data_IF_175719812146
#
_entry.id   IF_175719812146
#
_cell.length_a   1.000
_cell.length_b   1.000
_cell.length_c   1.000
_cell.angle_alpha   90.00
_cell.angle_beta   90.00
_cell.angle_gamma   90.00
#
_symmetry.space_group_name_H-M   'P 1'
#
loop_
_entity.id
_entity.type
_entity.pdbx_description
1 polymer ?
#
# COMPACT_ATOMS: atom_id res chain seq x y z
N UNK A 1 28.04 -14.16 -87.74
CA UNK A 1 27.65 -14.89 -86.16
C UNK A 1 26.51 -14.19 -86.22
N UNK A 2 25.30 -14.96 -86.79
CA UNK A 2 24.09 -15.42 -86.47
C UNK A 2 23.73 -15.43 -84.97
N UNK A 3 22.33 -15.64 -84.69
CA UNK A 3 21.03 -15.43 -85.51
C UNK A 3 20.22 -15.76 -84.36
N UNK A 4 18.76 -15.05 -84.50
CA UNK A 4 17.53 -15.60 -83.70
C UNK A 4 16.76 -14.39 -82.35
N UNK A 5 16.06 -13.43 -82.82
CA UNK A 5 14.78 -13.48 -83.39
C UNK A 5 14.34 -14.61 -82.73
N UNK A 6 12.81 -14.14 -82.18
CA UNK A 6 11.20 -13.99 -82.23
C UNK A 6 11.04 -15.05 -82.41
N UNK A 7 9.84 -15.62 -81.44
CA UNK A 7 8.63 -15.33 -81.59
C UNK A 7 7.15 -15.82 -80.45
N UNK A 8 6.37 -15.19 -80.17
CA UNK A 8 5.20 -15.20 -79.74
C UNK A 8 4.36 -15.65 -80.68
N UNK A 9 3.52 -17.03 -80.11
CA UNK A 9 1.72 -16.77 -80.61
C UNK A 9 0.88 -16.95 -79.04
N UNK A 10 -0.25 -16.21 -78.57
CA UNK A 10 -1.09 -15.42 -78.92
C UNK A 10 -2.16 -16.33 -79.26
N UNK A 11 -2.80 -17.02 -78.20
CA UNK A 11 -4.13 -17.20 -78.73
C UNK A 11 -5.29 -16.34 -77.19
N UNK A 12 -6.08 -15.34 -77.69
CA UNK A 12 -7.12 -14.51 -76.98
C UNK A 12 -8.08 -15.26 -76.51
N UNK A 13 -8.54 -15.76 -75.33
CA UNK A 13 -9.91 -15.58 -75.99
C UNK A 13 -10.88 -14.85 -73.82
N UNK A 14 -11.76 -13.66 -74.12
CA UNK A 14 -12.38 -13.56 -73.63
C UNK A 14 -12.88 -14.73 -72.35
N UNK A 15 -13.05 -14.77 -71.02
CA UNK A 15 -14.54 -14.64 -70.13
C UNK A 15 -14.07 -13.88 -69.63
N UNK A 16 -15.42 -12.88 -69.49
CA UNK A 16 -15.70 -11.65 -67.98
C UNK A 16 -16.48 -12.71 -66.76
N UNK A 17 -15.80 -13.12 -66.13
CA UNK A 17 -16.70 -13.05 -64.39
C UNK A 17 -15.86 -12.75 -63.38
N UNK A 18 -16.44 -11.42 -63.30
CA UNK A 18 -16.68 -10.73 -61.96
C UNK A 18 -17.40 -11.74 -61.01
N UNK A 19 -17.16 -12.31 -59.79
CA UNK A 19 -17.95 -12.38 -58.75
C UNK A 19 -17.58 -11.24 -57.70
N UNK A 20 -17.91 -9.81 -57.53
CA UNK A 20 -18.15 -9.13 -56.50
C UNK A 20 -18.88 -10.11 -55.17
N UNK A 21 -18.39 -9.35 -54.21
CA UNK A 21 -19.00 -9.94 -52.57
C UNK A 21 -18.06 -11.14 -52.36
N UNK A 22 -16.91 -10.49 -51.60
CA UNK A 22 -16.38 -11.23 -50.35
C UNK A 22 -15.16 -10.19 -49.78
N UNK A 23 -15.39 -9.17 -49.74
CA UNK A 23 -15.15 -8.26 -48.54
C UNK A 23 -15.16 -8.24 -46.94
N UNK A 24 -14.42 -9.57 -47.06
CA UNK A 24 -14.56 -10.31 -45.45
C UNK A 24 -13.98 -9.17 -44.60
N UNK A 25 -14.95 -8.29 -44.03
CA UNK A 25 -14.39 -7.50 -43.23
C UNK A 25 -13.41 -7.80 -41.97
N UNK A 26 -12.29 -7.57 -42.44
CA UNK A 26 -11.12 -7.25 -41.48
C UNK A 26 -11.79 -6.67 -39.96
N UNK A 27 -12.40 -7.38 -39.59
CA UNK A 27 -12.79 -7.34 -38.22
C UNK A 27 -11.50 -6.88 -37.40
N UNK A 28 -11.28 -5.68 -36.74
CA UNK A 28 -10.49 -5.18 -35.85
C UNK A 28 -9.75 -6.64 -34.76
N UNK A 29 -8.58 -6.95 -35.08
CA UNK A 29 -8.06 -8.66 -34.08
C UNK A 29 -8.60 -7.39 -32.55
N UNK A 30 -9.19 -8.27 -32.30
CA UNK A 30 -9.67 -8.44 -31.00
C UNK A 30 -8.49 -8.80 -30.45
N UNK A 31 -7.19 -7.44 -29.78
CA UNK A 31 -6.89 -7.61 -28.89
C UNK A 31 -7.69 -7.79 -27.43
N UNK A 32 -8.44 -9.30 -27.82
CA UNK A 32 -8.13 -9.89 -26.41
C UNK A 32 -7.18 -10.42 -26.36
N UNK A 33 -6.11 -10.09 -25.43
CA UNK A 33 -5.02 -10.58 -25.20
C UNK A 33 -5.36 -11.93 -24.64
N UNK A 34 -5.13 -13.00 -25.37
CA UNK A 34 -5.47 -14.28 -24.60
C UNK A 34 -4.17 -13.93 -23.38
N UNK A 35 -5.04 -14.69 -22.23
CA UNK A 35 -4.74 -15.22 -21.32
C UNK A 35 -3.76 -16.55 -21.80
N UNK A 36 -2.26 -16.55 -22.50
CA UNK A 36 -2.00 -17.56 -23.05
C UNK A 36 -1.22 -18.52 -22.32
N UNK A 37 -2.20 -19.90 -21.73
CA UNK A 37 -1.79 -20.69 -20.68
C UNK A 37 0.00 -20.53 -20.73
N UNK A 38 0.42 -20.89 -20.10
CA UNK A 38 1.65 -20.50 -19.16
C UNK A 38 2.11 -22.21 -19.52
N UNK A 39 3.28 -22.44 -20.10
CA UNK A 39 4.19 -23.63 -20.88
C UNK A 39 4.47 -24.23 -19.22
N UNK A 40 3.96 -25.71 -19.13
CA UNK A 40 4.62 -26.32 -17.84
C UNK A 40 5.92 -26.31 -17.76
N UNK A 41 6.60 -26.18 -18.88
CA UNK A 41 8.00 -26.26 -18.82
C UNK A 41 8.58 -24.74 -17.82
N UNK A 42 8.41 -23.79 -18.34
CA UNK A 42 8.50 -22.54 -18.12
C UNK A 42 8.12 -22.68 -16.17
N UNK A 43 7.07 -23.00 -15.88
CA UNK A 43 6.40 -23.23 -14.64
C UNK A 43 7.55 -24.04 -13.51
N UNK A 44 7.98 -25.23 -14.14
CA UNK A 44 8.64 -25.92 -13.55
C UNK A 44 10.25 -25.37 -13.60
N UNK A 45 10.65 -24.50 -14.09
CA UNK A 45 12.37 -23.70 -14.20
C UNK A 45 11.90 -22.82 -13.90
N UNK A 46 10.83 -21.86 -13.69
CA UNK A 46 10.84 -20.36 -12.60
C UNK A 46 10.60 -21.29 -11.04
N UNK A 47 9.87 -22.47 -11.03
CA UNK A 47 9.66 -22.67 -9.63
C UNK A 47 11.25 -23.07 -8.91
N UNK A 48 11.79 -23.70 -9.46
CA UNK A 48 13.40 -23.53 -9.14
C UNK A 48 14.11 -22.48 -9.03
N UNK A 49 13.65 -20.91 -9.94
CA UNK A 49 14.59 -19.55 -10.07
C UNK A 49 13.93 -19.40 -8.40
N UNK A 50 12.55 -19.27 -8.22
CA UNK A 50 11.78 -18.72 -7.18
C UNK A 50 12.46 -19.31 -5.75
N UNK A 51 12.66 -20.76 -6.12
CA UNK A 51 13.28 -21.50 -4.68
C UNK A 51 14.81 -21.10 -4.52
N UNK A 52 15.18 -20.82 -5.14
CA UNK A 52 16.70 -19.70 -4.84
C UNK A 52 16.77 -18.26 -4.25
N UNK A 53 15.02 -17.50 -4.88
CA UNK A 53 15.47 -16.16 -4.76
C UNK A 53 14.30 -15.79 -3.58
N UNK A 54 13.44 -16.72 -3.29
CA UNK A 54 12.43 -16.52 -2.06
C UNK A 54 12.12 -18.19 -1.67
N UNK A 55 13.72 -18.53 -0.83
CA UNK A 55 13.44 -19.60 -0.05
C UNK A 55 12.32 -19.36 1.12
N UNK A 56 11.29 -20.83 1.46
CA UNK A 56 10.59 -20.79 2.43
C UNK A 56 11.17 -19.98 3.86
N UNK A 57 10.22 -19.39 4.33
CA UNK A 57 10.66 -18.74 6.07
C UNK A 57 12.04 -17.20 5.20
N UNK A 58 11.83 -16.87 4.33
CA UNK A 58 12.85 -15.94 3.79
C UNK A 58 11.87 -14.54 4.71
N UNK A 59 10.74 -14.60 4.29
CA UNK A 59 9.81 -13.28 4.98
C UNK A 59 9.79 -13.15 6.29
N UNK A 60 9.87 -14.17 7.30
CA UNK A 60 9.87 -14.24 8.60
C UNK A 60 11.57 -14.02 8.80
N UNK A 61 12.39 -14.08 8.45
CA UNK A 61 13.81 -14.16 8.10
C UNK A 61 14.08 -12.73 8.28
N UNK A 62 13.93 -11.85 7.48
CA UNK A 62 13.86 -10.61 6.82
C UNK A 62 13.40 -9.51 8.13
N UNK A 63 12.08 -10.19 8.09
CA UNK A 63 10.78 -9.18 8.84
C UNK A 63 11.82 -9.04 10.28
N UNK A 64 11.78 -10.35 10.75
CA UNK A 64 12.53 -10.81 12.19
C UNK A 64 13.63 -9.69 12.31
N UNK A 65 14.74 -9.95 11.90
CA UNK A 65 15.83 -9.30 11.88
C UNK A 65 16.13 -7.86 11.51
N UNK A 66 14.91 -7.25 10.54
CA UNK A 66 15.16 -5.63 10.75
C UNK A 66 14.20 -4.89 11.76
N UNK A 67 12.96 -6.07 12.24
CA UNK A 67 12.16 -5.55 12.98
C UNK A 67 13.25 -5.13 14.68
N UNK A 68 13.95 -6.30 14.94
CA UNK A 68 14.70 -6.77 16.17
C UNK A 68 15.47 -5.06 16.30
N UNK A 69 16.26 -4.72 15.52
CA UNK A 69 17.20 -3.54 15.44
C UNK A 69 15.97 -2.52 15.00
N UNK A 70 14.82 -2.73 14.39
CA UNK A 70 14.29 -0.82 14.64
C UNK A 70 13.33 -0.97 16.06
N UNK A 71 13.07 -2.01 16.96
CA UNK A 71 12.55 -1.81 18.11
C UNK A 71 13.81 -0.87 19.06
N UNK A 72 14.92 -1.96 18.92
CA UNK A 72 16.00 -1.35 19.57
C UNK A 72 16.55 0.03 19.49
N UNK A 73 16.61 0.67 17.94
CA UNK A 73 16.21 2.04 17.72
C UNK A 73 14.93 2.55 18.20
N UNK A 74 14.24 2.23 18.32
CA UNK A 74 13.53 3.02 18.43
C UNK A 74 13.09 3.24 20.39
N UNK A 75 13.51 2.19 20.50
CA UNK A 75 13.52 2.63 22.46
C UNK A 75 14.27 3.26 22.91
N UNK A 76 15.39 2.97 22.28
CA UNK A 76 16.71 4.16 22.61
C UNK A 76 16.09 5.84 22.17
N UNK A 77 15.48 5.70 21.23
CA UNK A 77 14.86 6.79 20.47
C UNK A 77 14.08 7.93 21.20
N UNK A 78 12.83 6.98 22.07
CA UNK A 78 11.68 7.22 22.93
C UNK A 78 12.46 7.41 23.96
N UNK A 79 13.44 6.45 24.85
CA UNK A 79 14.21 6.84 26.07
C UNK A 79 14.71 8.35 25.98
N UNK A 80 15.56 8.93 24.98
CA UNK A 80 16.33 9.89 24.79
C UNK A 80 15.62 11.07 24.36
N UNK A 81 14.22 11.35 24.35
CA UNK A 81 13.29 12.19 23.79
C UNK A 81 12.20 13.61 24.85
N UNK A 82 12.85 14.32 25.27
CA UNK A 82 12.22 15.47 25.71
C UNK A 82 11.10 15.96 25.26
N UNK A 83 10.36 15.89 27.03
CA UNK A 83 9.00 16.43 26.54
C UNK A 83 8.78 18.06 25.97
N UNK A 84 9.40 18.70 25.93
CA UNK A 84 10.37 20.18 24.78
C UNK A 84 9.95 19.95 23.63
N UNK A 85 10.82 18.99 23.18
CA UNK A 85 11.02 18.33 21.89
C UNK A 85 9.77 18.48 21.11
N UNK A 86 9.21 17.07 22.05
CA UNK A 86 7.07 16.15 21.54
C UNK A 86 6.39 17.83 21.19
N UNK A 87 6.23 18.51 22.07
CA UNK A 87 5.42 19.85 21.81
C UNK A 87 5.44 20.75 20.39
N UNK A 88 6.94 20.58 20.53
CA UNK A 88 7.25 21.45 19.26
C UNK A 88 6.73 20.80 17.94
N UNK A 89 7.03 19.49 18.06
CA UNK A 89 6.50 18.90 16.86
C UNK A 89 5.06 18.46 16.47
N UNK A 90 4.20 18.21 17.65
CA UNK A 90 2.69 18.50 17.58
C UNK A 90 1.92 19.69 17.54
N UNK A 91 2.74 20.31 17.33
CA UNK A 91 1.66 21.78 17.41
C UNK A 91 1.00 22.46 18.37
N UNK A 92 1.47 21.94 19.71
CA UNK A 92 0.96 22.26 20.89
C UNK A 92 1.70 23.23 21.27
N UNK A 93 1.57 24.49 21.79
CA UNK A 93 2.36 25.79 21.89
C UNK A 93 2.94 25.23 23.29
N UNK A 94 4.46 25.48 22.98
CA UNK A 94 5.46 24.94 24.81
C UNK A 94 5.30 26.08 25.90
N UNK A 95 4.23 27.15 25.67
CA UNK A 95 4.16 27.52 26.77
C UNK A 95 3.22 26.83 27.59
N UNK A 96 2.37 26.16 27.50
CA UNK A 96 1.61 25.10 28.46
C UNK A 96 2.45 23.95 29.07
N UNK A 97 3.55 24.02 29.15
CA UNK A 97 4.80 23.21 30.04
C UNK A 97 4.86 24.01 31.41
N UNK A 98 4.65 23.44 32.01
CA UNK A 98 5.53 23.82 33.73
C UNK A 98 6.84 23.71 33.50
N UNK A 99 6.74 24.94 34.47
CA UNK A 99 9.05 24.91 34.40
C UNK A 99 9.35 23.69 34.81
N UNK A 100 10.51 23.10 34.85
CA UNK A 100 11.05 21.85 34.66
C UNK A 100 10.52 20.64 33.91
N UNK A 101 9.26 20.94 33.32
CA UNK A 101 8.50 19.78 33.17
C UNK A 101 9.33 19.55 31.60
N UNK A 102 9.73 20.02 30.48
CA UNK A 102 10.16 20.12 29.38
C UNK A 102 11.76 19.39 29.63
N UNK A 103 12.07 19.48 30.15
CA UNK A 103 13.46 18.30 30.62
C UNK A 103 13.56 16.92 31.05
N UNK A 104 12.27 16.27 31.27
CA UNK A 104 11.52 15.38 31.71
C UNK A 104 12.54 14.53 30.22
N UNK A 105 12.62 13.17 30.14
CA UNK A 105 12.18 12.45 29.26
C UNK A 105 11.30 11.65 29.13
N UNK A 106 10.40 11.24 28.52
CA UNK A 106 9.22 10.65 27.93
C UNK A 106 9.24 9.52 28.75
N UNK A 107 10.01 8.62 29.02
CA UNK A 107 10.34 7.78 29.83
C UNK A 107 10.55 7.60 31.35
N UNK A 108 10.92 9.00 31.81
CA UNK A 108 10.66 9.15 33.24
C UNK A 108 9.57 9.71 33.73
N UNK A 109 8.52 10.26 32.87
CA UNK A 109 6.99 10.60 33.34
C UNK A 109 6.64 9.21 33.00
N UNK A 110 6.87 8.64 31.92
CA UNK A 110 5.63 7.23 31.52
C UNK A 110 5.92 6.48 33.21
N UNK A 111 7.53 6.44 33.77
CA UNK A 111 7.84 4.98 34.72
C UNK A 111 6.84 6.16 36.05
N UNK A 112 6.90 6.99 36.08
CA UNK A 112 6.09 7.92 37.60
C UNK A 112 4.45 7.04 37.30
N UNK A 113 3.62 7.12 35.92
CA UNK A 113 2.54 6.49 35.68
C UNK A 113 2.11 5.24 35.78
N UNK A 114 3.55 4.82 35.77
CA UNK A 114 3.25 3.33 35.78
C UNK A 114 4.81 2.63 35.57
N UNK A 115 5.37 1.37 36.53
CA UNK A 115 6.76 1.08 37.18
C UNK A 115 7.33 0.43 35.89
N UNK A 116 6.22 -0.39 35.25
CA UNK A 116 6.63 -1.63 34.38
C UNK A 116 6.40 -0.99 32.97
N UNK A 117 6.55 0.62 32.45
CA UNK A 117 5.83 1.11 31.47
C UNK A 117 7.25 0.03 30.48
N UNK A 118 8.06 0.61 30.58
CA UNK A 118 9.29 -0.28 29.50
C UNK A 118 8.92 -1.55 28.96
N UNK A 119 8.85 -2.15 29.84
CA UNK A 119 8.40 -3.82 30.00
C UNK A 119 6.94 -4.14 29.09
N UNK A 120 5.93 -3.10 29.65
CA UNK A 120 4.91 -3.50 29.20
C UNK A 120 5.21 -3.00 27.43
N UNK A 121 5.81 -1.67 27.06
CA UNK A 121 5.78 -1.23 25.78
C UNK A 121 6.80 -2.43 24.71
N UNK A 122 7.94 -2.74 25.90
CA UNK A 122 8.37 -4.30 24.94
C UNK A 122 7.47 -5.48 24.41
N UNK A 123 7.30 -5.45 26.03
CA UNK A 123 5.66 -6.56 25.52
C UNK A 123 5.13 -6.45 24.28
N UNK A 124 4.03 -5.68 24.23
CA UNK A 124 3.28 -4.77 23.25
C UNK A 124 3.99 -4.94 21.86
N UNK A 125 4.70 -4.35 22.12
CA UNK A 125 5.96 -4.01 20.43
C UNK A 125 6.40 -5.18 20.33
N UNK A 126 6.97 -5.98 20.87
CA UNK A 126 7.10 -7.74 20.74
C UNK A 126 5.88 -8.41 20.00
N UNK A 127 4.93 -8.48 20.84
CA UNK A 127 3.69 -9.28 20.20
C UNK A 127 3.24 -8.60 19.32
N UNK A 128 2.74 -7.46 19.37
CA UNK A 128 2.33 -7.09 17.93
C UNK A 128 3.41 -7.08 16.18
N UNK A 129 4.45 -7.58 16.43
CA UNK A 129 5.03 -7.72 15.68
C UNK A 129 5.68 -9.09 15.14
N UNK A 130 5.66 -10.08 16.22
CA UNK A 130 5.59 -11.45 15.91
C UNK A 130 4.58 -11.91 15.32
N UNK A 131 2.87 -11.31 15.73
CA UNK A 131 1.40 -11.52 15.06
C UNK A 131 1.88 -11.08 13.60
N UNK A 132 2.29 -10.05 13.26
CA UNK A 132 2.85 -9.62 11.72
C UNK A 132 3.46 -10.65 10.72
N UNK A 133 4.88 -10.74 11.92
CA UNK A 133 5.49 -12.34 11.01
C UNK A 133 4.41 -13.11 10.80
N UNK A 134 3.79 -13.47 11.84
CA UNK A 134 3.12 -14.92 11.54
C UNK A 134 1.98 -14.77 10.96
N UNK A 135 1.38 -13.72 10.34
CA UNK A 135 0.55 -13.54 9.39
C UNK A 135 1.06 -12.98 8.05
N UNK A 136 2.76 -12.79 7.98
CA UNK A 136 3.16 -12.65 6.73
C UNK A 136 3.69 -13.91 5.99
N UNK A 137 4.05 -14.79 6.87
CA UNK A 137 4.81 -16.13 7.07
C UNK A 137 3.57 -17.33 6.53
N UNK A 138 2.30 -17.13 6.78
CA UNK A 138 1.06 -17.58 6.07
C UNK A 138 0.73 -17.12 5.26
N UNK A 139 0.88 -16.18 4.62
CA UNK A 139 0.73 -15.42 3.21
C UNK A 139 1.79 -15.90 2.45
N UNK A 140 3.08 -16.35 2.98
CA UNK A 140 4.49 -16.41 1.55
C UNK A 140 4.22 -17.72 0.67
N UNK A 141 3.41 -18.76 0.86
CA UNK A 141 3.25 -19.89 0.11
C UNK A 141 2.24 -19.05 -1.50
N UNK A 142 1.38 -18.21 -1.11
CA UNK A 142 0.78 -17.82 -2.18
C UNK A 142 1.36 -16.53 -2.81
N UNK A 143 2.23 -16.14 -2.18
CA UNK A 143 3.43 -15.17 -2.67
C UNK A 143 4.25 -15.99 -3.69
N UNK A 144 4.76 -16.99 -3.02
CA UNK A 144 6.12 -17.74 -3.91
C UNK A 144 4.92 -18.33 -5.31
N UNK A 145 4.04 -18.96 -5.24
CA UNK A 145 3.14 -19.08 -6.65
C UNK A 145 2.90 -18.04 -7.34
N UNK A 146 2.58 -17.18 -6.83
CA UNK A 146 2.56 -15.99 -7.59
C UNK A 146 3.81 -15.37 -8.05
N UNK A 147 4.41 -15.04 -7.78
CA UNK A 147 5.96 -15.19 -8.35
C UNK A 147 6.81 -16.06 -9.43
N UNK A 148 6.53 -17.09 -8.77
CA UNK A 148 6.71 -18.63 -10.17
C UNK A 148 5.58 -18.07 -11.42
N UNK A 149 4.32 -17.82 -11.55
CA UNK A 149 3.78 -17.49 -12.30
C UNK A 149 4.11 -16.58 -13.21
N UNK A 150 5.12 -15.12 -12.00
CA UNK A 150 5.49 -14.21 -13.02
C UNK A 150 6.53 -14.27 -13.93
N UNK A 151 7.28 -15.19 -13.02
CA UNK A 151 9.02 -15.77 -13.51
C UNK A 151 8.53 -16.64 -14.78
N UNK A 152 8.01 -17.09 -15.19
CA UNK A 152 7.33 -18.11 -16.12
C UNK A 152 6.64 -17.65 -16.86
N UNK A 153 6.29 -15.84 -17.28
CA UNK A 153 5.78 -15.25 -18.14
C UNK A 153 6.56 -14.81 -18.62
N UNK A 154 7.46 -13.91 -17.87
CA UNK A 154 8.82 -13.01 -18.38
C UNK A 154 9.79 -13.74 -18.96
N UNK A 155 10.56 -14.90 -18.28
CA UNK A 155 11.32 -15.67 -18.83
C UNK A 155 10.90 -17.00 -19.53
N UNK A 156 12.24 -17.11 -20.37
CA UNK A 156 12.19 -18.03 -21.43
C UNK A 156 12.56 -19.28 -20.59
N UNK A 157 12.62 -21.00 -20.43
CA UNK A 157 13.03 -21.63 -19.96
C UNK A 157 14.70 -21.61 -20.21
N UNK A 158 15.49 -21.74 -21.00
CA UNK A 158 16.46 -21.93 -21.46
C UNK A 158 17.51 -20.19 -20.20
N UNK A 159 16.32 -18.87 -20.15
CA UNK A 159 16.78 -18.23 -19.50
C UNK A 159 16.81 -18.31 -18.32
N UNK A 160 15.51 -18.94 -17.47
CA UNK A 160 15.69 -19.52 -16.46
C UNK A 160 16.52 -20.68 -15.73
N UNK A 161 16.51 -21.59 -17.18
CA UNK A 161 17.77 -22.67 -16.84
C UNK A 161 19.30 -22.10 -16.48
N UNK A 162 19.54 -21.15 -17.49
CA UNK A 162 20.92 -20.09 -17.36
C UNK A 162 20.98 -19.85 -15.51
N UNK A 163 19.82 -19.12 -15.51
CA UNK A 163 19.86 -18.55 -13.85
C UNK A 163 20.10 -19.12 -12.87
N UNK A 164 19.33 -20.62 -13.24
CA UNK A 164 19.36 -21.76 -12.34
C UNK A 164 20.49 -22.32 -11.98
N UNK A 165 21.57 -22.54 -13.18
CA UNK A 165 23.27 -23.09 -13.27
C UNK A 165 23.65 -21.82 -12.38
N UNK A 166 23.78 -20.99 -12.29
CA UNK A 166 24.47 -19.92 -11.45
C UNK A 166 23.89 -20.06 -10.10
N UNK A 167 22.48 -19.82 -9.75
CA UNK A 167 22.14 -19.69 -8.56
C UNK A 167 22.61 -21.78 -7.79
N UNK A 168 22.83 -22.72 -8.63
CA UNK A 168 23.32 -23.76 -8.01
C UNK A 168 24.91 -23.69 -7.51
N UNK A 169 25.51 -22.43 -7.82
CA UNK A 169 27.01 -22.37 -7.46
C UNK A 169 26.97 -21.85 -5.68
N UNK A 170 27.84 -22.04 -4.91
CA UNK A 170 28.15 -21.10 -3.89
C UNK A 170 27.75 -19.49 -3.59
N UNK A 171 28.16 -19.31 -4.88
CA UNK A 171 28.33 -17.60 -5.26
C UNK A 171 26.84 -17.47 -5.37
N UNK A 172 26.53 -18.02 -6.46
CA UNK A 172 24.97 -18.05 -7.13
C UNK A 172 24.12 -18.02 -5.67
N UNK A 173 24.10 -18.87 -4.93
CA UNK A 173 23.30 -19.09 -3.91
C UNK A 173 23.81 -18.11 -2.85
N UNK A 174 24.59 -18.26 -2.89
CA UNK A 174 24.84 -16.91 -1.35
C UNK A 174 24.27 -15.49 -2.29
N UNK A 175 24.28 -15.10 -3.31
CA UNK A 175 23.58 -13.92 -4.04
C UNK A 175 22.60 -14.03 -3.78
N UNK A 176 21.74 -14.82 -4.35
CA UNK A 176 20.24 -15.47 -4.33
C UNK A 176 19.29 -14.88 -3.21
N UNK A 177 20.26 -15.43 -1.55
CA UNK A 177 19.67 -15.35 -0.26
C UNK A 177 19.99 -14.03 0.00
N UNK A 178 20.81 -13.38 -0.21
CA UNK A 178 21.04 -12.29 0.03
C UNK A 178 21.04 -11.03 -0.82
N UNK A 179 20.85 -11.18 -1.59
CA UNK A 179 20.49 -9.72 -2.42
C UNK A 179 18.90 -8.95 -2.45
N UNK A 180 17.40 -9.86 -1.82
CA UNK A 180 16.72 -9.49 -0.84
C UNK A 180 16.96 -8.15 -0.14
N UNK A 181 18.34 -9.16 0.97
CA UNK A 181 18.16 -8.25 2.47
C UNK A 181 18.69 -7.49 2.29
N UNK A 182 19.99 -7.45 1.58
CA UNK A 182 20.56 -5.45 0.57
C UNK A 182 19.61 -4.57 0.72
N UNK A 183 18.44 -4.57 0.31
CA UNK A 183 17.37 -3.58 0.41
C UNK A 183 16.84 -3.10 1.96
N UNK A 184 16.73 -3.95 3.03
CA UNK A 184 16.74 -3.67 4.18
C UNK A 184 18.13 -3.72 5.02
N UNK A 185 19.19 -3.87 4.85
CA UNK A 185 20.29 -3.86 5.24
C UNK A 185 20.36 -2.39 6.27
N UNK A 186 20.98 -2.14 7.10
CA UNK A 186 20.70 -1.13 8.19
C UNK A 186 21.99 0.56 7.47
N UNK A 187 22.58 0.06 6.97
CA UNK A 187 23.90 0.98 6.12
C UNK A 187 22.61 1.26 4.80
N UNK A 188 22.32 0.71 3.93
CA UNK A 188 21.13 1.17 3.10
C UNK A 188 20.18 2.03 3.80
N UNK A 189 19.62 1.62 4.81
CA UNK A 189 18.60 2.61 5.47
C UNK A 189 18.86 3.75 6.15
N UNK A 190 20.29 3.63 6.45
CA UNK A 190 21.08 5.18 6.89
C UNK A 190 21.57 5.42 5.97
N UNK A 191 21.75 5.66 4.85
CA UNK A 191 21.60 6.29 3.91
C UNK A 191 20.19 6.41 3.21
N UNK A 192 19.22 5.91 2.92
CA UNK A 192 18.05 6.70 2.72
C UNK A 192 18.02 8.10 3.72
N UNK A 193 18.13 7.49 5.52
CA UNK A 193 17.53 8.71 6.11
C UNK A 193 18.18 9.64 6.02
N UNK A 194 19.75 9.93 5.43
CA UNK A 194 20.29 10.90 5.56
C UNK A 194 20.18 11.81 4.03
N UNK A 195 19.44 11.41 3.36
CA UNK A 195 18.37 11.90 2.31
C UNK A 195 17.35 12.71 2.78
N UNK A 196 16.79 12.57 3.88
CA UNK A 196 15.84 13.29 4.55
C UNK A 196 15.92 14.95 4.90
N UNK A 197 17.13 15.71 5.35
CA UNK A 197 17.18 16.64 5.15
C UNK A 197 16.97 17.28 4.21
N UNK A 198 18.04 16.73 2.80
CA UNK A 198 18.21 17.35 1.56
C UNK A 198 16.49 17.46 0.65
N UNK A 199 15.95 16.38 1.51
CA UNK A 199 14.36 16.57 0.67
C UNK A 199 13.65 17.77 1.82
N UNK A 200 14.01 17.71 2.30
CA UNK A 200 13.15 18.82 3.73
C UNK A 200 13.17 20.35 2.96
N UNK A 201 14.95 20.48 2.49
CA UNK A 201 15.39 21.69 2.21
C UNK A 201 14.91 21.63 0.40
N UNK A 202 14.53 21.20 0.19
CA UNK A 202 13.65 21.14 -1.65
C UNK A 202 12.03 21.23 -1.46
N UNK A 203 11.67 20.69 -0.42
CA UNK A 203 9.90 20.82 -0.41
C UNK A 203 9.88 22.29 -0.32
N UNK A 204 9.74 23.53 -0.04
CA UNK A 204 9.38 24.54 -0.83
C UNK A 204 9.69 25.11 -2.06
N UNK A 205 10.76 24.70 -2.80
CA UNK A 205 11.20 25.14 -4.50
C UNK A 205 10.10 23.79 -5.00
N UNK A 206 9.56 22.54 -4.44
CA UNK A 206 8.81 21.91 -5.44
C UNK A 206 7.50 22.87 -4.71
N UNK A 207 7.42 22.83 -3.68
CA UNK A 207 6.18 23.36 -3.95
C UNK A 207 5.55 24.82 -4.97
N UNK A 208 6.59 25.40 -4.71
CA UNK A 208 6.45 26.36 -5.70
C UNK A 208 6.39 26.39 -7.49
N UNK A 209 6.95 25.03 -7.47
CA UNK A 209 6.79 24.46 -8.90
C UNK A 209 5.44 23.96 -9.11
N UNK A 210 4.95 23.03 -8.15
CA UNK A 210 3.46 22.91 -8.29
C UNK A 210 2.56 23.95 -8.25
N UNK A 211 2.89 25.29 -7.65
CA UNK A 211 1.53 25.93 -7.48
C UNK A 211 2.10 26.65 -9.16
N UNK A 212 2.94 26.99 -9.69
CA UNK A 212 3.77 27.12 -11.28
C UNK A 212 2.36 26.38 -11.70
N UNK A 213 3.27 25.15 -11.96
CA UNK A 213 2.07 24.49 -12.71
C UNK A 213 0.44 24.15 -13.04
N UNK A 214 0.02 24.16 -11.37
CA UNK A 214 -1.33 24.18 -11.28
C UNK A 214 -2.53 25.26 -10.92
N UNK A 215 -1.37 26.65 -11.69
CA UNK A 215 -1.81 27.95 -11.53
C UNK A 215 -3.10 28.31 -12.87
N UNK A 216 -3.06 27.36 -13.73
CA UNK A 216 -3.97 27.19 -14.79
C UNK A 216 -5.07 26.77 -14.74
N UNK A 217 -5.63 25.70 -13.39
CA UNK A 217 -6.31 24.93 -12.85
C UNK A 217 -7.87 26.20 -11.91
N UNK A 218 -8.40 25.72 -11.93
CA UNK A 218 -9.47 26.64 -10.76
C UNK A 218 -8.91 26.46 -9.61
N UNK A 219 -9.21 27.47 -8.60
CA UNK A 219 -8.35 26.87 -7.33
C UNK A 219 -9.32 25.87 -6.51
N UNK A 220 -8.49 25.06 -5.81
CA UNK A 220 -9.15 23.89 -5.13
C UNK A 220 -10.31 24.78 -4.21
N UNK A 221 -11.40 24.12 -4.46
CA UNK A 221 -13.05 24.29 -3.84
C UNK A 221 -12.39 23.12 -2.36
N UNK A 222 -11.94 23.46 -1.62
CA UNK A 222 -11.95 22.99 -0.12
C UNK A 222 -13.23 23.45 -0.03
N UNK A 223 -14.20 22.66 0.62
CA UNK A 223 -15.27 22.87 1.37
C UNK A 223 -15.27 24.31 2.71
N UNK A 224 -15.95 24.73 2.17
CA UNK A 224 -16.18 26.54 3.06
C UNK A 224 -15.05 27.25 2.65
N UNK A 225 -14.15 27.78 1.56
CA UNK A 225 -13.24 28.85 1.54
C UNK A 225 -13.83 29.78 0.50
N UNK A 226 -14.65 30.30 0.70
CA UNK A 226 -14.95 31.44 -0.32
C UNK A 226 -14.71 32.66 0.82
N UNK A 227 -13.70 33.48 0.88
CA UNK A 227 -13.67 34.42 1.74
C UNK A 227 -12.44 34.45 3.00
N UNK A 228 -11.13 34.45 1.91
CA UNK A 228 -9.83 35.45 2.69
C UNK A 228 -9.63 36.39 1.46
N UNK A 229 -10.26 37.22 1.73
CA UNK A 229 -9.46 38.44 0.69
C UNK A 229 -8.98 39.35 2.29
N UNK A 230 -7.36 39.64 2.26
CA UNK A 230 -6.75 40.27 2.95
C UNK A 230 -7.15 42.11 3.05
N UNK A 231 -7.70 42.59 3.99
CA UNK A 231 -7.79 43.47 4.20
C UNK A 231 -8.04 44.20 5.43
N UNK A 232 -7.22 44.75 6.03
CA UNK A 232 -6.88 45.71 6.78
C UNK A 232 -8.07 46.94 7.21
N UNK A 233 -8.38 46.74 8.64
CA UNK A 233 -9.05 48.14 9.56
C UNK A 233 -9.76 48.34 8.53
N UNK A 234 -11.29 48.35 8.75
CA UNK A 234 -11.88 49.18 10.11
C UNK A 234 -13.74 49.03 10.00
N UNK A 235 -13.67 49.07 11.54
CA UNK A 235 -15.06 49.48 12.47
C UNK A 235 -16.22 49.35 11.27
N UNK A 236 -17.06 48.60 11.39
CA UNK A 236 -18.58 49.10 11.81
C UNK A 236 -19.17 47.75 12.25
N UNK A 237 -19.81 47.45 12.78
CA UNK A 237 -21.27 46.86 13.36
C UNK A 237 -22.08 46.42 11.73
N UNK A 238 -22.18 44.84 11.94
CA UNK A 238 -22.83 44.08 11.00
C UNK A 238 -23.25 42.56 11.72
N UNK A 239 -24.54 42.59 12.54
CA UNK A 239 -25.40 41.58 12.89
C UNK A 239 -24.67 40.28 12.30
N UNK A 240 -24.07 39.54 12.96
CA UNK A 240 -23.91 37.81 13.01
C UNK A 240 -25.61 37.61 12.27
N UNK A 241 -25.92 37.77 11.28
CA UNK A 241 -27.19 36.36 11.07
C UNK A 241 -26.66 35.22 10.59
N UNK A 242 -26.53 34.00 11.95
CA UNK A 242 -26.40 32.51 11.35
C UNK A 242 -26.98 31.95 9.41
N UNK A 243 -26.37 32.17 8.88
CA UNK A 243 -26.92 31.55 7.46
C UNK A 243 -26.96 29.97 7.76
N UNK A 244 -27.78 29.32 7.60
CA UNK A 244 -28.09 28.08 8.65
C UNK A 244 -28.20 26.81 7.85
N UNK A 245 -27.04 26.61 7.18
CA UNK A 245 -26.45 25.68 5.97
C UNK A 245 -25.79 24.44 6.42
N UNK A 246 -26.22 23.74 7.11
CA UNK A 246 -25.53 22.46 8.11
C UNK A 246 -26.29 21.43 7.64
N UNK A 247 -25.67 20.96 6.21
CA UNK A 247 -25.72 19.68 5.72
C UNK A 247 -26.02 18.61 6.45
N UNK A 248 -25.23 18.30 7.55
CA UNK A 248 -24.78 17.65 8.44
C UNK A 248 -25.68 17.41 9.71
N UNK A 249 -26.57 18.78 10.25
CA UNK A 249 -27.89 18.54 10.22
C UNK A 249 -28.99 17.68 10.00
N UNK A 250 -29.24 16.53 10.76
CA UNK A 250 -30.67 15.70 10.52
C UNK A 250 -31.96 16.64 9.94
N UNK A 251 -32.48 17.61 10.63
CA UNK A 251 -32.84 18.80 10.30
C UNK A 251 -33.52 19.40 9.32
N UNK A 252 -31.93 19.41 8.48
CA UNK A 252 -32.06 19.96 7.36
C UNK A 252 -32.14 18.85 6.40
N UNK A 253 -32.40 17.13 6.31
CA UNK A 253 -32.82 16.18 5.31
C UNK A 253 -33.99 15.96 4.81
N UNK A 254 -34.26 15.45 3.60
CA UNK A 254 -35.93 15.19 3.46
C UNK A 254 -36.38 14.68 4.55
N UNK A 255 -37.40 14.53 4.91
CA UNK A 255 -37.83 13.80 5.60
C UNK A 255 -38.40 11.96 5.42
N UNK A 256 -38.16 11.69 3.84
CA UNK A 256 -37.99 10.87 3.95
C UNK A 256 -36.46 9.86 4.31
N UNK A 257 -35.77 10.81 4.09
CA UNK A 257 -34.11 10.32 4.23
C UNK A 257 -33.88 10.40 5.97
N UNK A 258 -34.78 10.97 6.47
CA UNK A 258 -34.75 11.23 8.07
C UNK A 258 -35.39 9.94 8.65
N UNK A 259 -36.55 9.49 8.12
CA UNK A 259 -37.27 8.19 8.23
C UNK A 259 -36.35 6.91 7.91
N UNK A 260 -36.27 7.12 6.75
CA UNK A 260 -34.97 5.78 6.96
C UNK A 260 -34.03 5.72 7.10
N UNK A 261 -32.95 6.61 6.98
CA UNK A 261 -31.72 6.58 8.51
C UNK A 261 -32.56 5.87 10.02
N UNK A 262 -33.18 6.61 10.30
CA UNK A 262 -33.89 6.51 11.59
C UNK A 262 -34.48 4.63 11.89
N UNK A 263 -35.04 4.44 10.47
CA UNK A 263 -35.54 2.83 10.79
C UNK A 263 -34.60 1.76 10.26
N UNK A 264 -33.38 2.47 9.80
CA UNK A 264 -32.09 1.82 9.23
C UNK A 264 -31.06 1.48 10.63
N UNK A 265 -31.23 2.35 11.63
CA UNK A 265 -30.13 2.57 12.57
C UNK A 265 -30.97 1.62 13.97
N UNK A 266 -32.84 2.02 14.02
CA UNK A 266 -33.38 0.96 15.08
C UNK A 266 -32.90 -0.33 14.97
N UNK A 267 -33.01 -1.21 13.61
CA UNK A 267 -32.72 -2.16 13.06
C UNK A 267 -31.70 -2.58 12.91
N UNK A 268 -30.40 -1.81 13.52
CA UNK A 268 -29.02 -2.43 13.24
C UNK A 268 -29.21 -2.74 14.82
N UNK A 269 -29.01 -1.49 15.78
CA UNK A 269 -29.68 -1.21 17.09
C UNK A 269 -29.91 -2.81 17.62
N UNK A 270 -31.38 -3.29 17.37
CA UNK A 270 -32.00 -4.53 17.64
C UNK A 270 -31.06 -5.83 17.15
N UNK A 271 -30.63 -5.36 15.50
CA UNK A 271 -29.66 -6.77 15.16
C UNK A 271 -28.50 -6.93 16.21
N UNK A 272 -27.89 -5.90 16.70
CA UNK A 272 -26.56 -6.27 17.27
C UNK A 272 -26.67 -6.85 18.87
N UNK A 273 -28.18 -6.22 19.48
CA UNK A 273 -28.54 -6.39 20.66
C UNK A 273 -28.43 -8.07 20.61
N UNK A 274 -29.50 -8.71 19.99
CA UNK A 274 -30.01 -9.94 19.07
C UNK A 274 -28.52 -10.67 19.39
N UNK A 275 -27.58 -10.38 18.85
CA UNK A 275 -26.45 -10.95 18.53
C UNK A 275 -25.45 -11.20 19.50
N UNK A 276 -25.63 -10.39 20.33
CA UNK A 276 -24.72 -10.49 21.87
C UNK A 276 -25.53 -11.14 22.46
N UNK A 277 -26.77 -11.05 22.89
CA UNK A 277 -27.52 -12.06 23.14
C UNK A 277 -27.48 -13.64 23.10
N UNK A 278 -27.59 -13.57 21.79
CA UNK A 278 -26.83 -15.25 20.63
C UNK A 278 -25.57 -15.90 21.40
N UNK A 279 -24.44 -14.68 21.46
CA UNK A 279 -23.02 -15.18 21.47
C UNK A 279 -23.09 -15.11 22.93
N UNK A 280 -23.70 -15.07 24.18
CA UNK A 280 -23.67 -14.43 25.74
C UNK A 280 -24.25 -16.39 25.84
N UNK A 281 -25.37 -16.60 24.91
CA UNK A 281 -26.01 -17.32 24.96
C UNK A 281 -24.75 -18.88 24.57
N UNK A 282 -24.43 -18.53 23.95
CA UNK A 282 -23.75 -20.14 23.15
C UNK A 282 -22.37 -20.10 24.01
N UNK A 283 -21.76 -18.62 24.78
CA UNK A 283 -20.77 -18.86 25.83
C UNK A 283 -21.33 -19.53 27.19
N UNK A 284 -22.23 -19.13 27.67
CA UNK A 284 -22.85 -20.08 29.08
C UNK A 284 -23.14 -21.43 28.21
N UNK A 285 -23.90 -22.15 26.72
CA UNK A 285 -23.96 -22.87 26.85
C UNK A 285 -22.60 -24.41 26.92
N UNK A 286 -21.25 -23.35 26.55
CA UNK A 286 -20.18 -24.38 26.16
C UNK A 286 -19.63 -24.20 27.29
N UNK A 287 -19.93 -22.99 28.21
CA UNK A 287 -19.07 -23.38 29.33
C UNK A 287 -20.12 -24.63 30.36
N UNK A 288 -21.19 -25.01 30.06
CA UNK A 288 -21.75 -25.32 30.73
C UNK A 288 -21.78 -27.32 30.11
N UNK A 289 -21.42 -27.13 29.04
CA UNK A 289 -21.08 -28.61 29.02
C UNK A 289 -19.57 -28.72 29.09
N UNK A 290 -18.53 -28.30 29.16
CA UNK A 290 -17.43 -28.29 29.45
C UNK A 290 -17.32 -28.68 31.19
N UNK A 291 -17.99 -28.63 32.24
CA UNK A 291 -18.80 -28.20 33.37
C UNK A 291 -19.42 -29.66 33.69
N UNK A 292 -19.39 -30.65 32.62
CA UNK A 292 -20.33 -31.96 32.74
C UNK A 292 -19.43 -32.73 32.15
N UNK A 293 -17.94 -32.78 32.08
CA UNK A 293 -17.10 -33.50 31.86
C UNK A 293 -15.94 -33.74 32.78
#
# INVERSE_FOLDING_TARGET
MNFGKFLIPAISLLALSSPSLAQESAAPATASAEATAIDPARLEAAKKTVDYLFPLGTYERMMRGTMDQLIDSMLGSLGTMRIGDLAGASGVAGEDIPEGEGDRTLAEISREADPHFEERMQITTRVMMDEMVTLMTAMEPAIRDTLVNIYARKFTVGQLDEMNRFFATDTGSAFARDYMMVFVDPEMMQSMMSMVPEMMQAMPDIMKKVQDATAHLPPVKLPGTDGFDDNNTSDEDTDITEDDSSWEDPENWSKEDQELVNRLSNESDVAFEKYFEALETAQQNAKARLQKN
#
